data_IF_045302291172
#
_entry.id   IF_045302291172
#
_cell.length_a   1.000
_cell.length_b   1.000
_cell.length_c   1.000
_cell.angle_alpha   90.00
_cell.angle_beta   90.00
_cell.angle_gamma   90.00
#
_symmetry.space_group_name_H-M   'P 1'
#
loop_
_entity.id
_entity.type
_entity.pdbx_description
1 polymer ?
#
# COMPACT_ATOMS: atom_id res chain seq x y z
N UNK A 1 9.42 -1.84 5.39
CA UNK A 1 9.17 -1.64 4.11
C UNK A 1 7.68 -1.57 5.46
N UNK A 2 6.75 -0.47 5.13
CA UNK A 2 5.39 -0.21 5.57
C UNK A 2 4.63 -0.18 4.07
N UNK A 3 3.52 -1.14 3.92
CA UNK A 3 2.44 -1.54 3.36
C UNK A 3 1.27 -0.84 3.77
N UNK A 4 0.37 -0.24 3.49
CA UNK A 4 -0.80 0.31 3.68
C UNK A 4 -1.34 0.36 5.33
N UNK A 5 0.08 0.63 5.64
CA UNK A 5 -0.18 0.72 7.69
C UNK A 5 -0.25 2.26 7.92
N UNK A 6 -1.25 3.00 8.89
CA UNK A 6 -1.13 3.92 9.21
C UNK A 6 -0.17 4.06 10.21
N UNK A 7 -0.10 5.45 10.28
CA UNK A 7 1.02 6.05 11.05
C UNK A 7 0.18 7.33 11.77
N UNK A 8 1.03 7.59 12.99
CA UNK A 8 0.45 8.37 13.69
C UNK A 8 0.27 10.32 13.28
N UNK A 9 -1.13 11.07 13.65
CA UNK A 9 -1.05 11.95 13.25
C UNK A 9 -0.47 13.39 13.85
N UNK A 10 -0.02 14.30 13.98
CA UNK A 10 0.20 15.36 15.14
C UNK A 10 0.01 15.02 16.69
N UNK A 11 -1.41 14.71 16.54
CA UNK A 11 -1.51 14.85 17.74
C UNK A 11 -1.48 13.12 18.91
N UNK A 12 -0.66 12.43 17.71
CA UNK A 12 -0.58 11.00 18.10
C UNK A 12 -1.72 10.41 18.47
N UNK A 13 -2.49 10.21 17.34
CA UNK A 13 -3.92 9.33 17.38
C UNK A 13 -3.30 8.93 16.21
N UNK A 14 -3.90 7.75 15.55
CA UNK A 14 -3.80 7.07 14.54
C UNK A 14 -5.44 6.78 13.40
N UNK A 15 -5.95 7.54 12.50
CA UNK A 15 -6.91 7.70 12.15
C UNK A 15 -7.00 6.91 10.73
N UNK A 16 -7.92 6.38 10.69
CA UNK A 16 -8.86 5.80 9.19
C UNK A 16 -8.66 6.91 8.11
N UNK A 17 -9.30 6.44 7.22
CA UNK A 17 -9.26 7.29 5.79
C UNK A 17 -10.44 8.22 6.30
N UNK A 18 -11.26 7.53 6.68
CA UNK A 18 -12.39 8.64 6.95
C UNK A 18 -12.27 9.88 8.40
N UNK A 19 -10.88 9.62 8.77
CA UNK A 19 -10.46 10.52 10.19
C UNK A 19 -11.43 9.98 11.27
N UNK A 20 -11.96 8.51 11.35
CA UNK A 20 -11.96 7.87 12.57
C UNK A 20 -10.54 7.36 13.08
N UNK A 21 -11.00 7.77 14.81
CA UNK A 21 -9.73 6.99 15.35
C UNK A 21 -9.95 5.51 15.34
N UNK A 22 -8.63 4.88 15.29
CA UNK A 22 -8.77 3.15 14.95
C UNK A 22 -7.11 3.25 16.78
N UNK A 23 -7.07 3.81 17.02
CA UNK A 23 -5.76 4.19 18.06
C UNK A 23 -5.95 2.88 19.10
N UNK A 24 -7.07 2.14 19.12
CA UNK A 24 -6.99 0.84 19.96
C UNK A 24 -6.34 -0.74 19.23
N UNK A 25 -7.13 -0.29 17.98
CA UNK A 25 -6.90 -1.77 17.30
C UNK A 25 -5.81 -1.61 16.36
N UNK A 26 -5.02 -0.24 16.16
CA UNK A 26 -3.96 -0.14 15.53
C UNK A 26 -2.47 -0.57 16.93
N UNK A 27 -1.57 -1.07 16.00
CA UNK A 27 -0.03 -1.05 16.91
C UNK A 27 0.52 -0.17 16.11
N UNK A 28 1.26 0.48 17.56
CA UNK A 28 2.08 1.77 17.12
C UNK A 28 3.67 1.30 16.38
N UNK A 29 3.70 1.26 15.97
CA UNK A 29 4.75 0.49 14.92
C UNK A 29 5.39 1.55 13.91
N UNK A 30 5.09 2.65 14.04
CA UNK A 30 5.97 3.84 13.09
C UNK A 30 6.66 4.04 13.85
N UNK A 31 6.79 3.71 15.56
CA UNK A 31 8.24 4.26 16.41
C UNK A 31 9.59 3.20 15.60
N UNK A 32 9.17 2.18 15.42
CA UNK A 32 10.11 1.59 14.20
C UNK A 32 10.86 2.30 13.24
N UNK A 33 10.06 3.09 12.40
CA UNK A 33 10.26 4.10 11.37
C UNK A 33 11.25 5.11 11.78
N UNK A 34 11.22 5.46 12.84
CA UNK A 34 11.58 6.70 13.68
C UNK A 34 13.29 6.56 13.67
N UNK A 35 14.04 7.63 12.83
CA UNK A 35 15.50 7.02 12.81
C UNK A 35 16.03 5.78 11.94
N UNK A 36 15.12 5.61 11.05
CA UNK A 36 15.63 4.07 10.29
C UNK A 36 16.23 4.73 9.20
N UNK A 37 17.63 5.06 9.16
CA UNK A 37 18.30 5.11 8.16
C UNK A 37 17.42 5.05 6.37
N UNK A 38 17.12 3.77 6.49
CA UNK A 38 16.49 3.02 5.06
C UNK A 38 15.13 2.56 5.18
N UNK A 39 14.53 2.91 5.19
CA UNK A 39 12.94 2.80 5.18
C UNK A 39 11.79 3.17 3.81
N UNK A 40 10.79 2.67 3.23
CA UNK A 40 9.89 2.86 2.24
C UNK A 40 8.46 2.23 3.05
N UNK A 41 8.03 3.27 3.22
CA UNK A 41 6.62 3.95 3.15
C UNK A 41 6.03 3.29 1.71
N UNK A 42 4.60 2.94 1.51
CA UNK A 42 3.65 2.56 0.68
C UNK A 42 2.07 2.95 0.99
N UNK A 43 1.67 4.02 0.76
CA UNK A 43 0.43 4.41 0.47
C UNK A 43 -0.31 4.75 -0.31
N UNK A 44 -1.86 5.11 0.03
CA UNK A 44 -2.63 5.97 -1.15
C UNK A 44 -3.63 6.77 -0.53
N UNK A 45 -4.15 6.98 0.78
CA UNK A 45 -4.86 7.43 1.57
C UNK A 45 -4.79 8.62 2.49
N UNK A 46 -3.64 8.80 2.79
CA UNK A 46 -2.47 9.95 3.49
C UNK A 46 -2.47 9.65 4.98
N UNK A 47 -3.22 8.81 5.19
CA UNK A 47 -3.16 7.80 6.82
C UNK A 47 -1.78 6.73 6.96
N UNK A 48 -1.48 6.51 6.04
CA UNK A 48 -0.14 5.64 5.88
C UNK A 48 0.94 6.18 6.31
N UNK A 49 2.24 5.90 7.29
CA UNK A 49 3.48 5.23 6.96
C UNK A 49 3.91 5.95 6.05
N UNK A 50 4.51 6.60 6.28
CA UNK A 50 5.66 7.39 5.18
C UNK A 50 5.15 8.80 4.08
N UNK A 51 3.66 8.66 4.18
CA UNK A 51 2.66 9.83 3.88
C UNK A 51 2.94 11.86 4.70
N UNK A 52 3.50 11.04 5.74
CA UNK A 52 3.97 12.40 6.56
C UNK A 52 4.80 12.96 5.98
N UNK A 53 5.87 12.74 4.59
CA UNK A 53 6.23 13.68 3.89
C UNK A 53 5.55 14.40 3.20
N UNK A 54 4.34 14.07 2.68
CA UNK A 54 3.72 14.92 2.10
C UNK A 54 2.12 15.64 2.74
N UNK A 55 2.56 15.48 4.56
CA UNK A 55 1.54 16.15 5.30
C UNK A 55 0.84 17.28 5.03
N UNK A 56 2.06 18.33 4.37
CA UNK A 56 1.69 20.07 4.26
C UNK A 56 0.77 19.70 2.84
N UNK A 57 0.51 18.86 1.80
CA UNK A 57 0.26 18.46 0.33
C UNK A 57 -1.33 17.92 0.64
N UNK A 58 -1.71 16.75 1.54
CA UNK A 58 -2.65 15.90 1.29
C UNK A 58 -3.58 16.77 2.14
N UNK A 59 -3.93 17.79 2.70
CA UNK A 59 -5.08 18.57 3.10
C UNK A 59 -5.21 19.24 1.84
N UNK A 60 -4.75 19.69 1.23
CA UNK A 60 -5.66 20.36 -0.46
C UNK A 60 -6.74 19.30 -1.42
N UNK A 61 -6.49 18.10 -1.04
CA UNK A 61 -7.24 16.86 -1.32
C UNK A 61 -8.27 16.48 -0.73
N UNK A 62 -9.66 16.20 -1.15
CA UNK A 62 -10.98 16.01 -0.65
C UNK A 62 -10.51 14.83 -0.05
N UNK A 63 -10.42 14.16 -1.33
CA UNK A 63 -10.37 12.36 -0.55
C UNK A 63 -9.13 11.65 -0.48
N UNK A 64 -8.73 12.70 0.66
CA UNK A 64 -7.14 12.00 1.43
C UNK A 64 -7.53 12.11 2.67
N UNK A 65 -6.31 11.73 3.60
CA UNK A 65 -7.14 11.46 5.19
C UNK A 65 -6.47 13.25 5.63
N UNK A 66 -8.11 13.32 6.49
CA UNK A 66 -7.65 14.72 6.63
C UNK A 66 -7.80 14.43 8.66
N UNK A 67 -7.14 14.68 9.70
CA UNK A 67 -5.31 15.32 9.28
C UNK A 67 -4.72 13.70 8.80
N UNK A 68 -3.76 14.13 7.82
CA UNK A 68 -2.95 13.07 7.33
C UNK A 68 -1.70 12.76 8.05
N UNK A 69 -1.10 11.53 8.35
CA UNK A 69 -0.35 11.14 9.26
C UNK A 69 1.31 12.13 9.10
N UNK A 70 2.17 11.84 10.65
CA UNK A 70 3.51 12.63 9.82
C UNK A 70 3.95 11.46 9.88
N UNK A 71 4.17 11.03 10.19
CA UNK A 71 5.04 9.43 10.43
C UNK A 71 6.07 9.80 8.51
N UNK A 72 7.08 9.57 8.83
CA UNK A 72 8.10 9.25 7.26
C UNK A 72 8.96 8.50 6.97
N UNK A 73 9.15 8.68 6.04
CA UNK A 73 10.07 7.42 5.55
C UNK A 73 11.14 7.46 5.05
N UNK A 74 12.34 7.18 4.59
CA UNK A 74 13.19 7.49 3.47
C UNK A 74 13.26 7.56 2.19
N UNK A 75 11.76 6.66 2.13
CA UNK A 75 11.18 6.67 0.67
C UNK A 75 9.74 6.88 0.41
N UNK A 76 9.29 6.74 -0.32
CA UNK A 76 7.35 7.18 -0.62
C UNK A 76 7.35 6.68 -2.06
N UNK A 77 6.03 5.73 -1.53
CA UNK A 77 5.72 5.40 -3.02
C UNK A 77 4.67 5.37 -2.68
N UNK A 78 3.82 6.30 -3.72
CA UNK A 78 1.97 6.36 -3.66
C UNK A 78 1.74 6.00 -5.29
N UNK A 79 0.33 4.95 -4.69
CA UNK A 79 -0.52 4.47 -5.54
C UNK A 79 -1.77 4.64 -5.71
N UNK A 80 -2.65 4.28 -6.29
CA UNK A 80 -4.11 4.28 -6.16
C UNK A 80 -4.71 2.90 -5.34
N UNK A 81 -3.88 1.93 -5.25
CA UNK A 81 -3.82 0.98 -4.10
C UNK A 81 -2.77 0.45 -4.06
N UNK A 82 -2.48 0.46 -2.62
CA UNK A 82 -1.12 0.55 -1.82
C UNK A 82 -0.63 -0.85 -2.31
N UNK A 83 -1.19 -1.74 -2.44
CA UNK A 83 -0.45 -3.57 -3.24
C UNK A 83 -0.09 -2.97 -4.77
N UNK A 84 -0.78 -2.31 -6.05
CA UNK A 84 -0.36 -1.90 -6.71
C UNK A 84 1.27 -1.29 -6.55
N UNK A 85 1.51 -0.09 -5.43
CA UNK A 85 3.10 0.22 -5.11
C UNK A 85 3.74 -0.74 -4.27
N UNK A 86 3.71 -2.08 -4.07
CA UNK A 86 4.10 -2.38 -3.35
C UNK A 86 4.46 -3.84 -4.88
N UNK A 87 3.83 -4.38 -5.86
CA UNK A 87 4.16 -5.15 -6.65
C UNK A 87 5.04 -4.19 -7.51
N UNK A 88 5.09 -2.95 -7.89
CA UNK A 88 5.92 -1.94 -8.69
C UNK A 88 7.38 -1.85 -8.12
N UNK A 89 7.47 -1.70 -6.68
CA UNK A 89 8.40 -2.62 -6.00
C UNK A 89 9.29 -3.85 -5.89
N UNK A 90 8.80 -4.51 -6.16
CA UNK A 90 8.94 -6.02 -6.01
C UNK A 90 9.52 -6.22 -7.34
N UNK A 91 8.85 -5.55 -8.89
CA UNK A 91 9.46 -5.25 -10.02
C UNK A 91 10.49 -4.69 -10.15
N UNK A 92 10.17 -3.52 -9.29
CA UNK A 92 11.80 -2.86 -9.29
C UNK A 92 13.00 -3.42 -8.63
N UNK A 93 12.90 -4.10 -7.53
CA UNK A 93 14.24 -4.97 -6.63
C UNK A 93 14.51 -6.31 -7.97
N UNK A 94 12.96 -6.95 -8.92
CA UNK A 94 13.40 -8.01 -9.66
C UNK A 94 14.54 -7.70 -10.64
N UNK A 95 14.43 -6.68 -11.38
CA UNK A 95 15.38 -5.44 -12.11
C UNK A 95 16.49 -5.39 -11.44
N UNK A 96 16.68 -5.26 -10.61
CA UNK A 96 17.90 -4.99 -9.56
C UNK A 96 18.56 -6.36 -9.30
N UNK A 97 18.14 -7.24 -8.59
CA UNK A 97 18.63 -8.51 -8.59
C UNK A 97 18.41 -9.53 -9.59
N UNK A 98 18.21 -9.22 -10.92
CA UNK A 98 17.99 -9.86 -12.48
C UNK A 98 17.75 -11.24 -11.65
N UNK A 99 16.23 -10.85 -10.88
CA UNK A 99 15.21 -12.55 -10.67
C UNK A 99 14.03 -11.95 -10.86
N UNK A 100 13.18 -12.70 -11.00
CA UNK A 100 11.56 -12.78 -11.29
C UNK A 100 11.38 -13.11 -9.77
N UNK A 101 11.19 -11.75 -8.94
CA UNK A 101 9.67 -12.26 -7.74
C UNK A 101 8.93 -11.72 -8.02
N UNK A 102 8.72 -10.65 -8.63
CA UNK A 102 6.75 -10.77 -8.80
C UNK A 102 6.07 -11.88 -8.92
N UNK A 103 4.77 -11.95 -8.24
CA UNK A 103 4.21 -12.72 -8.39
C UNK A 103 3.22 -12.68 -9.48
N UNK A 104 2.75 -13.96 -10.47
CA UNK A 104 1.67 -14.06 -11.52
C UNK A 104 0.18 -13.37 -11.15
N UNK A 105 0.04 -13.08 -12.31
CA UNK A 105 -1.84 -12.49 -11.90
C UNK A 105 -2.60 -12.86 -11.84
N UNK A 106 -2.53 -15.03 -12.04
CA UNK A 106 -3.07 -15.95 -11.56
C UNK A 106 -2.99 -16.02 -10.19
N UNK A 107 -1.33 -16.60 -9.69
CA UNK A 107 -1.46 -16.53 -8.26
C UNK A 107 -2.37 -15.48 -7.53
N UNK A 108 -2.20 -14.03 -7.54
CA UNK A 108 -2.54 -12.92 -6.88
C UNK A 108 -4.02 -13.23 -7.41
N UNK A 109 -5.04 -13.73 -8.50
CA UNK A 109 -6.31 -13.92 -8.27
C UNK A 109 -6.31 -15.17 -7.60
N UNK A 110 -5.85 -15.93 -7.44
CA UNK A 110 -5.78 -16.98 -6.45
C UNK A 110 -5.68 -17.13 -4.85
N UNK A 111 -5.10 -16.31 -4.67
CA UNK A 111 -4.92 -15.76 -3.40
C UNK A 111 -5.70 -14.77 -2.93
N UNK A 112 -6.79 -13.70 -3.17
CA UNK A 112 -7.49 -13.09 -2.95
C UNK A 112 -8.27 -13.78 -3.00
N UNK A 113 -9.21 -14.78 -4.07
CA UNK A 113 -10.15 -15.24 -3.89
C UNK A 113 -10.22 -16.13 -2.81
N UNK A 114 -8.94 -16.88 -2.51
CA UNK A 114 -8.77 -17.84 -0.62
C UNK A 114 -8.66 -17.10 0.31
N UNK A 115 -8.53 -16.03 0.42
CA UNK A 115 -8.31 -15.08 1.75
C UNK A 115 -10.08 -14.15 1.66
N UNK A 116 -10.79 -13.85 0.41
CA UNK A 116 -11.93 -13.96 0.87
C UNK A 116 -13.02 -15.04 1.19
N UNK A 117 -12.27 -16.54 0.93
CA UNK A 117 -13.15 -17.58 1.00
C UNK A 117 -13.02 -17.93 2.44
N UNK A 118 -12.05 -17.19 3.56
CA UNK A 118 -11.30 -17.62 5.07
C UNK A 118 -12.24 -16.37 5.38
N UNK A 119 -12.83 -15.11 4.31
CA UNK A 119 -13.79 -14.18 5.26
C UNK A 119 -12.95 -12.77 5.30
N UNK A 120 -11.84 -13.17 4.50
CA UNK A 120 -11.41 -11.35 4.43
C UNK A 120 -12.52 -10.58 3.63
N UNK A 121 -12.92 -9.25 3.90
CA UNK A 121 -13.82 -8.12 3.28
C UNK A 121 -12.74 -6.89 2.82
N UNK A 122 -13.29 -6.42 1.70
CA UNK A 122 -12.36 -5.66 0.73
C UNK A 122 -13.30 -4.44 1.75
N UNK A 123 -11.88 -3.89 2.14
CA UNK A 123 -11.90 -2.30 3.09
C UNK A 123 -12.74 -1.13 2.45
N UNK A 124 -12.92 -0.80 1.09
CA UNK A 124 -13.64 0.00 0.84
C UNK A 124 -15.00 0.07 0.66
N UNK A 125 -15.77 -1.31 0.25
CA UNK A 125 -16.98 -1.81 0.33
C UNK A 125 -17.50 -2.23 1.58
N UNK A 126 -16.42 -2.71 2.52
CA UNK A 126 -16.89 -3.42 3.91
C UNK A 126 -17.76 -4.73 3.70
N UNK A 127 -17.79 -5.08 2.55
CA UNK A 127 -18.09 -6.59 2.15
C UNK A 127 -16.97 -7.76 1.85
N UNK A 128 -17.62 -9.13 1.83
CA UNK A 128 -17.05 -10.03 1.41
C UNK A 128 -16.93 -10.56 -0.08
N UNK A 129 -15.86 -9.71 -0.75
CA UNK A 129 -16.33 -9.71 -2.49
C UNK A 129 -14.69 -9.94 -2.60
N UNK A 130 -14.50 -10.32 -4.57
CA UNK A 130 -12.98 -10.63 -4.89
C UNK A 130 -13.05 -8.99 -4.98
N UNK A 131 -12.37 -8.27 -4.32
CA UNK A 131 -11.67 -6.87 -4.68
C UNK A 131 -10.93 -6.42 -3.56
N UNK A 132 -9.94 -5.27 -3.87
CA UNK A 132 -8.87 -5.16 -3.20
C UNK A 132 -9.41 -3.17 -3.79
N UNK A 133 -9.19 -2.76 -2.36
CA UNK A 133 -9.50 -1.20 -2.04
C UNK A 133 -10.97 -1.29 -3.21
N UNK A 134 -12.15 -1.75 -3.35
CA UNK A 134 -12.83 -1.69 -4.22
C UNK A 134 -12.69 -2.13 -6.05
N UNK A 135 -11.78 -2.12 -6.39
CA UNK A 135 -11.15 -2.76 -7.72
C UNK A 135 -11.12 -4.52 -7.36
N UNK A 136 -11.83 -4.62 -8.91
CA UNK A 136 -11.94 -6.07 -9.17
C UNK A 136 -10.68 -6.88 -9.36
N UNK A 137 -10.78 -8.22 -9.41
CA UNK A 137 -9.45 -8.85 -10.03
C UNK A 137 -8.67 -8.41 -11.33
N UNK A 138 -9.70 -8.18 -11.88
CA UNK A 138 -9.63 -7.69 -13.40
C UNK A 138 -8.41 -6.90 -13.30
N UNK A 139 -8.81 -5.72 -13.15
CA UNK A 139 -8.04 -4.43 -12.68
C UNK A 139 -6.85 -4.76 -11.60
N UNK A 140 -6.98 -5.54 -10.98
CA UNK A 140 -5.74 -5.56 -10.17
C UNK A 140 -4.63 -6.83 -11.06
N UNK A 141 -5.44 -7.70 -11.75
CA UNK A 141 -4.30 -8.20 -12.75
C UNK A 141 -3.89 -7.49 -13.86
N UNK A 142 -4.24 -6.50 -14.26
CA UNK A 142 -3.92 -5.76 -15.32
C UNK A 142 -2.48 -4.56 -15.09
N UNK A 143 -2.28 -4.31 -13.28
CA UNK A 143 -1.20 -4.11 -13.10
C UNK A 143 -0.46 -4.94 -12.74
N UNK A 144 -0.08 -6.09 -12.53
CA UNK A 144 1.04 -7.28 -12.44
C UNK A 144 1.11 -7.74 -13.33
N UNK A 145 0.19 -7.94 -14.84
CA UNK A 145 0.42 -7.81 -15.89
C UNK A 145 1.22 -7.05 -16.87
N UNK A 146 1.05 -5.59 -16.39
CA UNK A 146 1.99 -4.46 -16.92
C UNK A 146 3.45 -4.78 -16.54
N UNK A 147 3.26 -4.49 -14.88
CA UNK A 147 4.84 -4.58 -14.48
C UNK A 147 5.65 -6.20 -15.06
N UNK A 148 5.35 -6.98 -15.01
CA UNK A 148 5.41 -8.46 -15.83
C UNK A 148 6.11 -7.81 -17.28
N UNK A 149 4.99 -7.55 -18.15
CA UNK A 149 5.38 -6.50 -19.62
C UNK A 149 6.73 -6.35 -19.33
N UNK A 150 6.74 -5.19 -18.45
CA UNK A 150 7.96 -4.57 -18.10
C UNK A 150 9.22 -5.35 -17.79
N UNK A 151 9.28 -6.16 -17.24
CA UNK A 151 10.53 -7.10 -16.66
C UNK A 151 10.67 -7.52 -17.77
N UNK A 152 10.05 -8.45 -18.60
CA UNK A 152 10.31 -9.27 -19.91
C UNK A 152 11.15 -8.58 -21.21
N UNK A 153 10.75 -6.93 -20.67
CA UNK A 153 11.74 -6.20 -21.85
C UNK A 153 13.13 -5.53 -21.54
N UNK A 154 13.20 -6.40 -20.21
CA UNK A 154 14.58 -6.02 -19.79
C UNK A 154 15.35 -7.31 -19.69
N UNK A 155 15.52 -8.12 -20.19
CA UNK A 155 16.80 -8.89 -20.66
C UNK A 155 16.97 -9.72 -19.29
N UNK A 156 15.30 -9.98 -18.28
CA UNK A 156 16.10 -10.87 -17.09
C UNK A 156 16.28 -12.76 -17.46
N UNK A 157 17.31 -12.63 -17.23
CA UNK A 157 17.62 -14.14 -17.23
C UNK A 157 17.36 -14.94 -16.17
#
# INVERSE_FOLDING_TARGET
ISIERCGFTETRDYLNRYGKSIAEFNAKIDYLFEGFPVSVGIGDGGNEIGMGSLADVIPFYENLSSPPTVTKTSKLIISSVSNWGAYGLVASISKIVGKRLLISANDEIDLIKKIVDLGAIDGTTNVNVNKVDGFNLRENSRTITALQHYLDQSDLN
#
